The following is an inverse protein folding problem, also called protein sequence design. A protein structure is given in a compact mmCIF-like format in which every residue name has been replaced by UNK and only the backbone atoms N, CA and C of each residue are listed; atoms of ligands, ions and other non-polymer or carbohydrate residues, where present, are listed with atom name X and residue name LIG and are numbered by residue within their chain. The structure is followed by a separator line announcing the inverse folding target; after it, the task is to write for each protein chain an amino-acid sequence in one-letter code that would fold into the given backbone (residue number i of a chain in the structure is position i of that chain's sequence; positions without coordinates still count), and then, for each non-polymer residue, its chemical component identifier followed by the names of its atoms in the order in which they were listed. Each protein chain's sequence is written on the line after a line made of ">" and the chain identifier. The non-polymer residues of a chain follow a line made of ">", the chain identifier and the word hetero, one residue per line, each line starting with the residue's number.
data_IF_238371832979
#
_entry.id   IF_238371832979
#
_cell.length_a   1.000
_cell.length_b   1.000
_cell.length_c   1.000
_cell.angle_alpha   90.00
_cell.angle_beta   90.00
_cell.angle_gamma   90.00
#
_symmetry.space_group_name_H-M   'P 1'
#
loop_
_entity.id
_entity.type
_entity.pdbx_description
1 polymer ?
#
# COMPACT_ATOMS: atom_id res chain seq x y z
N UNK A 1 -5.84 9.97 -5.00
CA UNK A 1 -6.99 10.96 -4.30
C UNK A 1 -7.05 11.99 -5.02
N UNK A 2 -5.90 12.84 -6.15
CA UNK A 2 -6.40 13.97 -7.10
C UNK A 2 -7.89 13.60 -8.12
N UNK A 3 -7.37 12.68 -8.75
CA UNK A 3 -8.89 12.41 -9.91
C UNK A 3 -10.10 12.10 -9.03
N UNK A 4 -9.84 11.62 -8.11
CA UNK A 4 -11.36 11.57 -6.99
C UNK A 4 -11.97 12.42 -6.96
N UNK A 5 -11.56 14.12 -7.09
CA UNK A 5 -11.72 15.39 -6.79
C UNK A 5 -12.47 15.64 -8.35
N UNK A 6 -12.41 15.26 -9.53
CA UNK A 6 -13.10 15.69 -10.93
C UNK A 6 -13.90 15.40 -11.30
N UNK A 7 -14.93 16.05 -11.73
CA UNK A 7 -16.13 15.71 -12.13
C UNK A 7 -16.80 14.56 -13.18
N UNK A 8 -15.36 14.57 -13.83
CA UNK A 8 -15.08 13.53 -15.26
C UNK A 8 -14.42 13.45 -15.49
N UNK A 9 -13.82 12.05 -15.81
CA UNK A 9 -12.48 11.52 -16.65
C UNK A 9 -12.53 11.06 -17.75
N UNK A 10 -11.91 10.79 -18.83
CA UNK A 10 -11.83 10.59 -20.16
C UNK A 10 -10.30 9.14 -19.84
N UNK A 11 -10.62 7.78 -20.17
CA UNK A 11 -9.48 7.08 -20.24
C UNK A 11 -9.73 6.51 -21.44
N UNK A 12 -8.19 6.59 -22.20
CA UNK A 12 -8.03 6.96 -23.49
C UNK A 12 -7.49 5.41 -23.09
N UNK A 13 -7.84 4.60 -23.95
CA UNK A 13 -6.93 3.45 -24.21
C UNK A 13 -6.69 2.31 -25.22
N UNK A 14 -5.09 2.34 -25.48
CA UNK A 14 -4.46 2.07 -26.52
C UNK A 14 -4.29 0.42 -26.74
N UNK A 15 -4.00 0.07 -28.63
CA UNK A 15 -4.18 -1.67 -28.51
C UNK A 15 -3.12 -1.69 -29.75
N UNK A 16 -2.61 -2.97 -29.91
CA UNK A 16 -1.27 -3.15 -30.82
C UNK A 16 -0.38 -2.42 -30.41
N UNK A 17 0.07 -1.77 -31.26
CA UNK A 17 1.26 -1.00 -31.54
C UNK A 17 1.45 0.49 -30.42
N UNK A 18 0.39 1.21 -30.12
CA UNK A 18 -0.21 2.14 -28.95
C UNK A 18 -0.95 3.12 -29.41
N UNK A 19 -0.65 4.29 -29.35
CA UNK A 19 -1.15 5.43 -29.36
C UNK A 19 -0.16 6.20 -30.79
N UNK A 20 -1.03 6.75 -31.81
CA UNK A 20 -0.81 7.81 -32.56
C UNK A 20 0.11 9.26 -31.88
N UNK A 21 0.99 9.76 -31.84
CA UNK A 21 1.78 10.49 -31.01
C UNK A 21 0.76 11.86 -30.95
N UNK A 22 0.14 12.00 -31.96
CA UNK A 22 -0.53 13.69 -31.76
C UNK A 22 -1.85 13.00 -31.02
N UNK A 23 -2.21 12.14 -30.68
CA UNK A 23 -3.57 11.89 -29.71
C UNK A 23 -2.39 12.36 -28.45
N UNK A 24 -1.61 11.84 -28.15
CA UNK A 24 -0.79 12.06 -26.87
C UNK A 24 -0.99 13.00 -26.13
N UNK A 25 -0.36 13.93 -27.25
CA UNK A 25 -0.30 15.60 -27.64
C UNK A 25 -1.77 16.22 -27.03
N UNK A 26 -2.69 15.24 -27.04
CA UNK A 26 -4.18 15.94 -26.61
C UNK A 26 -4.80 15.59 -24.84
N UNK A 27 -3.63 14.61 -24.69
CA UNK A 27 -3.95 14.23 -22.84
C UNK A 27 -3.39 14.90 -22.21
N UNK A 28 -4.19 15.14 -21.31
CA UNK A 28 -3.69 15.66 -19.69
C UNK A 28 -2.60 15.14 -18.86
N UNK A 29 -2.40 14.12 -18.98
CA UNK A 29 -1.57 12.68 -18.46
C UNK A 29 -1.59 11.66 -18.85
N UNK A 30 0.19 11.21 -18.93
CA UNK A 30 -0.16 9.63 -19.66
C UNK A 30 0.51 8.91 -18.20
N UNK A 31 -0.14 7.85 -18.05
CA UNK A 31 0.04 7.23 -17.17
C UNK A 31 0.51 5.49 -17.50
N UNK A 32 1.58 4.97 -16.66
CA UNK A 32 2.12 3.57 -16.38
C UNK A 32 1.54 3.07 -15.04
N UNK A 33 1.27 1.61 -15.39
CA UNK A 33 1.08 1.07 -13.92
C UNK A 33 1.93 0.10 -13.68
N UNK A 34 3.22 0.13 -14.47
CA UNK A 34 4.05 -0.80 -13.85
C UNK A 34 5.12 -1.21 -15.59
N UNK A 35 6.39 -1.58 -15.10
CA UNK A 35 6.92 -1.89 -16.30
C UNK A 35 6.93 -3.22 -16.84
N UNK A 36 6.06 -3.57 -17.49
CA UNK A 36 5.83 -4.62 -18.30
C UNK A 36 4.55 -4.46 -19.63
N UNK A 37 4.81 -5.04 -20.89
CA UNK A 37 3.63 -4.97 -22.00
C UNK A 37 2.51 -5.22 -21.99
N UNK A 38 1.35 -4.74 -21.65
CA UNK A 38 0.04 -5.38 -21.96
C UNK A 38 -0.15 -5.05 -23.97
N UNK A 39 -1.40 -6.27 -23.94
CA UNK A 39 -1.82 -6.55 -25.39
C UNK A 39 -2.66 -5.12 -25.33
N UNK A 40 -2.87 -3.79 -24.52
CA UNK A 40 -3.82 -3.02 -24.50
C UNK A 40 -4.27 -2.25 -22.93
N UNK A 41 -4.73 -0.84 -23.36
CA UNK A 41 -5.17 0.15 -22.25
C UNK A 41 -6.01 -0.63 -21.47
N UNK A 42 -6.74 -1.24 -21.88
CA UNK A 42 -8.37 -1.97 -21.14
C UNK A 42 -8.01 -2.01 -19.68
N UNK A 43 -7.02 -3.33 -19.56
CA UNK A 43 -6.77 -3.57 -18.18
C UNK A 43 -5.89 -2.99 -17.56
N UNK A 44 -5.25 -1.79 -17.75
CA UNK A 44 -4.67 -0.31 -16.67
C UNK A 44 -5.76 0.40 -16.39
N UNK A 45 -6.79 0.74 -16.96
CA UNK A 45 -7.83 1.63 -16.99
C UNK A 45 -8.63 1.00 -16.20
N UNK A 46 -9.27 -0.46 -15.78
CA UNK A 46 -9.84 -1.20 -15.07
C UNK A 46 -9.03 -0.94 -13.81
N UNK A 47 -7.57 -1.25 -13.30
CA UNK A 47 -7.27 -0.75 -12.48
C UNK A 47 -6.79 0.48 -11.95
N UNK A 48 -7.41 1.16 -12.68
CA UNK A 48 -7.40 2.73 -11.86
C UNK A 48 -8.45 3.35 -11.62
N UNK A 49 -9.83 2.65 -12.61
CA UNK A 49 -10.99 2.83 -11.93
C UNK A 49 -11.35 1.79 -10.90
N UNK A 50 -10.89 0.98 -10.19
CA UNK A 50 -11.27 -0.14 -9.43
C UNK A 50 -10.54 1.03 -7.98
N UNK A 51 -9.21 1.23 -8.18
CA UNK A 51 -8.51 2.18 -7.28
C UNK A 51 -9.32 3.59 -7.13
N UNK A 52 -9.53 4.50 -8.27
CA UNK A 52 -10.63 5.44 -8.03
C UNK A 52 -11.94 5.22 -6.82
N UNK A 53 -12.39 4.01 -7.75
CA UNK A 53 -14.21 3.88 -7.25
C UNK A 53 -13.93 3.32 -5.58
N UNK A 54 -12.77 2.96 -5.03
CA UNK A 54 -12.49 2.79 -3.33
C UNK A 54 -12.29 4.07 -2.62
N UNK A 55 -11.66 4.69 -3.04
CA UNK A 55 -11.94 6.16 -2.82
C UNK A 55 -12.88 7.17 -2.70
N UNK A 56 -13.73 6.72 -3.62
CA UNK A 56 -14.76 7.82 -3.44
C UNK A 56 -15.76 7.44 -2.36
N UNK A 57 -16.20 9.08 -1.67
CA UNK A 57 -17.39 8.50 -0.99
C UNK A 57 -18.35 7.69 -0.96
N UNK A 58 -18.88 6.58 0.16
CA UNK A 58 -20.33 6.02 -0.19
C UNK A 58 -20.50 4.83 -1.37
N UNK A 59 -19.04 4.72 -1.66
CA UNK A 59 -18.87 3.17 -2.83
C UNK A 59 -18.43 2.37 -2.10
N UNK A 60 -17.67 2.55 -0.24
CA UNK A 60 -18.14 1.32 0.24
C UNK A 60 -18.70 1.48 1.32
N UNK A 61 -19.13 0.13 2.02
CA UNK A 61 -20.18 -0.24 2.65
C UNK A 61 -19.35 0.29 3.96
N UNK A 62 -18.74 0.48 4.47
CA UNK A 62 -17.96 0.57 5.51
C UNK A 62 -17.02 1.34 5.14
N UNK A 63 -17.12 2.76 5.97
CA UNK A 63 -15.84 3.71 5.62
C UNK A 63 -14.88 3.78 6.36
N UNK A 64 -14.42 2.98 7.47
CA UNK A 64 -13.63 2.55 8.87
C UNK A 64 -12.48 1.87 7.97
N UNK A 65 -13.00 0.69 6.90
CA UNK A 65 -12.44 -0.20 5.97
C UNK A 65 -10.80 0.16 5.44
N UNK A 66 -11.14 1.65 5.00
CA UNK A 66 -9.83 2.24 4.47
C UNK A 66 -9.01 2.73 5.16
N UNK A 67 -9.23 2.95 6.71
CA UNK A 67 -8.39 3.47 7.07
C UNK A 67 -6.98 2.85 7.24
N UNK A 68 -7.24 1.45 7.41
CA UNK A 68 -6.18 0.10 7.98
C UNK A 68 -5.50 -0.21 6.33
N UNK A 69 -5.97 0.28 5.28
CA UNK A 69 -5.53 -0.11 4.25
C UNK A 69 -4.19 0.81 3.52
N UNK A 70 -3.47 -0.29 2.60
CA UNK A 70 -1.89 -0.20 2.54
C UNK A 70 -1.98 1.46 1.57
N UNK A 71 -0.96 2.21 2.20
CA UNK A 71 -0.85 3.54 1.40
C UNK A 71 -1.89 4.91 1.86
N UNK A 72 -2.79 4.39 2.88
CA UNK A 72 -3.29 5.50 3.73
C UNK A 72 -2.70 6.32 4.62
N UNK A 73 -1.71 5.58 4.62
CA UNK A 73 -0.14 6.40 6.04
C UNK A 73 0.69 6.44 5.22
N UNK A 74 0.82 6.07 4.72
CA UNK A 74 2.69 5.80 3.55
C UNK A 74 3.01 4.91 3.88
N UNK A 75 2.22 3.39 5.12
CA UNK A 75 2.46 2.59 5.37
C UNK A 75 1.94 1.22 4.68
N UNK A 76 2.74 0.34 4.64
CA UNK A 76 2.06 -1.39 4.16
C UNK A 76 0.81 -1.50 5.52
N UNK A 77 0.44 -2.42 4.97
CA UNK A 77 -0.89 -3.31 5.85
C UNK A 77 -0.19 -4.11 6.91
N UNK A 78 -0.72 -4.06 7.60
CA UNK A 78 -0.29 -5.27 9.06
C UNK A 78 -0.73 -6.63 8.10
N UNK A 79 0.26 -7.96 8.81
CA UNK A 79 -0.43 -9.19 8.35
C UNK A 79 -1.60 -9.27 8.95
N UNK A 80 -2.57 -10.11 7.58
CA UNK A 80 -3.75 -10.54 7.98
C UNK A 80 -3.73 -12.10 8.30
N UNK A 81 -4.88 -12.53 8.77
CA UNK A 81 -4.96 -14.06 9.47
C UNK A 81 -6.63 -13.47 9.30
N UNK A 82 -7.10 -15.60 9.05
CA UNK A 82 -8.02 -16.04 8.76
C UNK A 82 -8.34 -17.31 10.09
N UNK A 83 -9.26 -17.89 9.71
CA UNK A 83 -9.33 -19.12 10.41
C UNK A 83 -9.03 -19.72 9.41
N UNK A 84 -8.73 -21.38 9.97
CA UNK A 84 -8.50 -21.68 11.56
C UNK A 84 -7.21 -21.11 11.83
N UNK A 85 -7.43 -21.36 13.34
CA UNK A 85 -6.30 -20.31 14.64
C UNK A 85 -4.78 -21.19 14.10
N UNK A 86 -4.83 -22.05 14.03
CA UNK A 86 -3.40 -23.00 13.41
C UNK A 86 -3.81 -24.05 12.03
N UNK A 87 -2.95 -23.40 11.33
CA UNK A 87 -2.62 -24.11 10.04
C UNK A 87 -1.44 -24.60 9.49
N UNK A 88 -1.07 -25.93 9.19
CA UNK A 88 -0.35 -26.69 8.93
C UNK A 88 1.01 -26.37 10.02
N UNK A 89 0.68 -26.03 11.46
CA UNK A 89 1.84 -26.18 12.43
C UNK A 89 1.83 -24.60 12.39
N UNK A 90 1.41 -23.53 11.33
CA UNK A 90 1.55 -22.27 11.51
C UNK A 90 0.49 -21.61 12.35
N UNK A 91 1.01 -20.91 13.14
CA UNK A 91 -0.30 -19.91 14.23
C UNK A 91 -0.98 -18.81 13.85
N UNK A 92 -1.55 -18.28 14.04
CA UNK A 92 -2.32 -16.99 14.18
C UNK A 92 -1.38 -16.68 15.89
N UNK A 93 -1.42 -15.17 15.38
CA UNK A 93 -0.31 -14.74 17.28
C UNK A 93 -1.52 -14.73 18.12
N UNK A 94 -0.61 -14.99 19.09
CA UNK A 94 -2.02 -15.02 20.09
C UNK A 94 -1.93 -14.05 20.36
N UNK A 95 -1.81 -12.93 20.50
CA UNK A 95 -2.33 -11.18 20.41
C UNK A 95 -3.45 -10.95 19.84
N UNK A 96 -3.92 -11.41 18.36
CA UNK A 96 -5.11 -11.48 17.98
C UNK A 96 -6.08 -12.21 17.82
N UNK A 97 -5.58 -13.05 19.33
CA UNK A 97 -7.07 -14.10 19.90
C UNK A 97 -7.09 -13.64 20.97
N UNK A 98 -6.51 -12.76 21.87
CA UNK A 98 -6.67 -12.30 22.84
C UNK A 98 -8.36 -11.39 23.14
N UNK A 99 -8.51 -10.93 22.31
CA UNK A 99 -9.71 -9.66 22.29
C UNK A 99 -9.55 -8.52 23.22
N UNK A 100 -7.99 -8.30 23.27
CA UNK A 100 -7.52 -6.92 24.00
C UNK A 100 -7.01 -6.27 22.98
N UNK A 101 -8.33 -5.45 22.31
CA UNK A 101 -8.05 -4.30 21.50
C UNK A 101 -6.72 -3.57 21.85
N UNK A 102 -6.52 -3.00 22.54
CA UNK A 102 -4.98 -2.36 22.95
C UNK A 102 -3.67 -2.99 22.13
N UNK A 103 -3.66 -3.83 22.64
CA UNK A 103 -2.77 -5.07 22.37
C UNK A 103 -2.67 -5.63 21.31
N UNK A 104 -3.99 -5.31 20.08
CA UNK A 104 -3.85 -5.87 18.79
C UNK A 104 -3.56 -4.83 17.87
N UNK A 105 -4.00 -3.51 18.82
CA UNK A 105 -3.67 -2.67 18.21
C UNK A 105 -2.44 -1.60 18.10
N UNK A 106 -1.22 -2.01 18.88
CA UNK A 106 -0.37 -1.51 19.33
C UNK A 106 0.94 -2.61 18.05
N UNK A 107 -0.07 -4.18 18.41
CA UNK A 107 0.85 -5.23 17.79
C UNK A 107 0.79 -4.81 15.80
N UNK A 108 -0.24 -4.40 15.42
CA UNK A 108 -0.78 -4.00 14.33
C UNK A 108 -0.04 -2.60 14.06
N UNK A 109 0.23 -1.65 14.72
CA UNK A 109 0.94 -0.43 13.90
C UNK A 109 2.61 -1.36 13.86
N UNK A 110 2.99 -2.21 15.12
CA UNK A 110 4.65 -2.45 14.98
C UNK A 110 4.40 -3.03 13.61
N UNK A 111 3.29 -4.51 12.92
CA UNK A 111 3.69 -5.06 11.90
C UNK A 111 3.87 -4.08 10.78
N UNK A 112 3.22 -2.86 10.79
CA UNK A 112 2.81 -2.03 9.99
C UNK A 112 4.21 -1.55 9.33
N UNK A 113 5.14 -1.17 10.16
CA UNK A 113 6.31 -0.63 10.53
C UNK A 113 7.13 -1.63 9.92
N UNK A 114 7.26 -2.57 10.58
CA UNK A 114 8.35 -3.98 9.92
C UNK A 114 8.06 -4.36 8.90
N UNK A 115 6.62 -4.36 8.40
CA UNK A 115 6.39 -4.56 6.99
C UNK A 115 7.06 -3.57 5.70
N UNK A 116 6.44 -2.58 5.72
CA UNK A 116 7.16 -1.10 5.21
C UNK A 116 8.45 -1.16 5.23
N UNK A 117 9.07 -1.70 6.13
CA UNK A 117 10.74 -0.99 6.25
C UNK A 117 11.11 -2.61 5.13
N UNK A 118 11.01 -3.75 5.49
CA UNK A 118 11.35 -4.93 4.67
C UNK A 118 11.31 -4.62 3.25
N UNK A 119 9.94 -4.61 2.72
CA UNK A 119 9.34 -4.57 1.60
C UNK A 119 9.13 -3.57 0.29
N UNK A 120 9.10 -2.06 1.34
CA UNK A 120 8.59 -0.80 0.49
C UNK A 120 9.54 0.13 1.28
N UNK A 121 10.62 0.20 1.72
CA UNK A 121 11.35 1.37 2.44
C UNK A 121 11.22 2.38 1.79
N UNK A 122 11.14 2.67 0.35
CA UNK A 122 11.03 3.86 -0.73
C UNK A 122 9.88 4.85 -0.13
N UNK A 123 8.76 3.73 0.65
CA UNK A 123 8.05 4.96 1.41
C UNK A 123 8.04 5.69 3.01
N UNK A 124 9.13 5.60 3.31
CA UNK A 124 9.55 6.14 4.13
C UNK A 124 10.61 7.54 3.82
N UNK A 125 11.26 7.26 2.65
CA UNK A 125 12.15 8.60 2.08
C UNK A 125 11.27 9.19 0.94
N UNK A 126 9.69 9.12 0.81
CA UNK A 126 9.55 9.84 -0.25
C UNK A 126 9.70 11.19 -0.31
N UNK A 127 10.35 12.03 -0.88
CA UNK A 127 11.13 13.48 -0.99
C UNK A 127 9.82 14.69 -0.59
N UNK A 128 8.67 14.28 -0.95
CA UNK A 128 7.54 15.32 -0.42
C UNK A 128 7.76 15.38 1.55
N UNK A 129 8.02 14.39 1.82
CA UNK A 129 7.66 14.55 3.35
C UNK A 129 8.63 14.61 4.01
N UNK A 130 9.74 15.01 3.78
CA UNK A 130 11.20 15.41 4.37
C UNK A 130 11.40 16.58 4.83
N UNK A 131 9.92 17.68 5.10
CA UNK A 131 10.26 18.68 5.99
C UNK A 131 9.47 18.68 7.23
N UNK A 132 8.64 18.16 7.34
CA UNK A 132 7.66 17.73 8.67
C UNK A 132 8.11 16.74 9.60
N UNK A 133 8.72 15.68 9.31
CA UNK A 133 8.74 14.21 10.04
C UNK A 133 10.16 14.50 10.81
N UNK A 134 11.06 15.27 10.63
CA UNK A 134 12.60 14.70 10.34
C UNK A 134 13.25 14.17 12.06
N UNK A 135 12.19 14.56 12.86
CA UNK A 135 13.08 14.48 14.81
C UNK A 135 11.87 12.82 15.05
N UNK A 136 10.70 13.02 14.83
CA UNK A 136 10.08 11.83 15.29
C UNK A 136 10.39 10.56 14.56
N UNK A 137 10.63 10.50 13.45
CA UNK A 137 10.95 9.49 12.52
C UNK A 137 12.52 8.64 13.09
N UNK A 138 13.09 9.17 13.49
CA UNK A 138 14.47 9.09 13.64
C UNK A 138 14.82 8.67 15.22
N UNK A 139 14.10 8.50 16.02
CA UNK A 139 13.74 8.33 17.06
C UNK A 139 13.58 6.52 17.00
N UNK A 140 12.06 6.40 15.91
CA UNK A 140 11.69 5.47 16.16
C UNK A 140 12.66 4.50 15.20
N UNK A 141 13.69 5.04 14.21
CA UNK A 141 14.64 4.66 13.41
C UNK A 141 15.34 3.94 14.64
N UNK A 142 15.88 4.27 15.73
CA UNK A 142 16.65 3.60 16.62
C UNK A 142 16.17 2.78 17.49
N UNK A 143 15.00 2.51 17.82
CA UNK A 143 14.31 1.05 18.18
C UNK A 143 14.25 0.21 17.14
N UNK A 144 14.01 0.48 16.09
CA UNK A 144 13.82 -0.41 14.73
C UNK A 144 15.25 -1.12 14.66
N UNK A 145 16.53 -0.37 14.52
CA UNK A 145 17.61 -1.09 14.33
C UNK A 145 18.48 -1.96 15.42
N UNK A 146 18.05 -1.74 16.59
CA UNK A 146 18.24 -2.96 17.99
C UNK A 146 17.21 -3.92 17.84
N UNK A 147 16.33 -3.98 17.07
CA UNK A 147 15.41 -4.93 16.92
C UNK A 147 15.65 -5.82 15.53
N UNK A 148 16.23 -5.39 14.76
CA UNK A 148 16.62 -5.97 13.66
C UNK A 148 18.25 -6.90 13.47
N UNK A 149 18.51 -6.35 14.30
CA UNK A 149 20.26 -6.62 14.68
C UNK A 149 20.09 -8.42 15.26
N UNK A 150 18.68 -8.52 15.94
CA UNK A 150 18.37 -9.85 16.73
C UNK A 150 17.81 -10.54 15.91
N UNK A 151 17.13 -10.13 14.60
CA UNK A 151 16.09 -11.19 13.61
C UNK A 151 16.95 -11.37 12.52
N UNK A 152 17.99 -10.57 12.36
CA UNK A 152 18.31 -11.35 10.28
C UNK A 152 18.99 -12.56 10.37
N UNK A 153 19.32 -13.61 11.78
CA UNK A 153 19.43 -14.51 11.54
C UNK A 153 18.99 -15.53 10.81
N UNK A 154 17.44 -15.51 10.63
CA UNK A 154 15.99 -16.09 11.10
C UNK A 154 15.91 -16.32 9.36
N UNK A 155 16.12 -15.56 8.48
CA UNK A 155 15.69 -15.54 7.14
C UNK A 155 16.88 -15.14 6.12
N UNK A 156 17.26 -16.63 5.67
CA UNK A 156 18.79 -16.22 4.70
C UNK A 156 17.63 -16.75 3.39
N UNK A 157 17.67 -15.73 2.28
CA UNK A 157 17.52 -15.88 0.87
C UNK A 157 15.88 -16.00 0.08
N UNK A 158 15.49 -15.44 0.29
CA UNK A 158 14.44 -14.97 -0.92
C UNK A 158 14.70 -13.88 -1.72
#
# INVERSE_FOLDING_TARGET
>A
ARWSTLDQIIIICGQYEGFDERIRSLADEEISIGDYVLSGGEIPAITIINGLTRILPGTLGDPDSLIDESHNDSLLEYPQYTRPPIFREMKVPDVLLSGNHEEIKIWRDEKKLERTLVRRNDLFFDKNNLASQKSEKYESRKLINTHLEDHYEAYPNW
#
